data_IF_667600815321
#
_entry.id   IF_667600815321
#
_cell.length_a   1.000
_cell.length_b   1.000
_cell.length_c   1.000
_cell.angle_alpha   90.00
_cell.angle_beta   90.00
_cell.angle_gamma   90.00
#
_symmetry.space_group_name_H-M   'P 1'
#
loop_
_entity.id
_entity.type
_entity.pdbx_description
1 polymer ?
#
# COMPACT_ATOMS: atom_id res chain seq x y z
N UNK A 1 -26.16 17.11 -6.80
CA UNK A 1 -25.51 15.60 -7.52
C UNK A 1 -23.78 15.66 -6.49
N UNK A 2 -23.99 15.31 -5.45
CA UNK A 2 -22.82 15.43 -4.64
C UNK A 2 -22.18 14.20 -5.34
N UNK A 3 -20.85 14.59 -5.34
CA UNK A 3 -19.44 13.60 -5.90
C UNK A 3 -18.45 14.42 -5.52
N UNK A 4 -18.08 14.72 -4.11
CA UNK A 4 -16.85 15.03 -4.14
C UNK A 4 -15.79 14.05 -4.71
N UNK A 5 -14.59 14.35 -4.91
CA UNK A 5 -13.99 13.32 -5.62
C UNK A 5 -13.22 12.09 -4.61
N UNK A 6 -13.08 10.81 -5.42
CA UNK A 6 -13.22 9.65 -4.35
C UNK A 6 -11.87 10.30 -3.66
N UNK A 7 -11.86 9.70 -2.28
CA UNK A 7 -10.81 9.44 -1.25
C UNK A 7 -10.16 8.30 -1.33
N UNK A 8 -8.51 8.73 -1.53
CA UNK A 8 -8.02 7.59 -2.41
C UNK A 8 -7.81 6.71 -0.95
N UNK A 9 -7.84 5.26 -0.81
CA UNK A 9 -7.63 4.44 0.54
C UNK A 9 -6.25 3.86 0.01
N UNK A 10 -5.68 2.68 1.20
CA UNK A 10 -4.63 2.80 1.10
C UNK A 10 -4.86 0.93 0.51
N UNK A 11 -5.74 0.66 0.20
CA UNK A 11 -6.43 -0.95 -0.55
C UNK A 11 -6.31 -0.56 -2.13
N UNK A 12 -6.79 0.36 -2.57
CA UNK A 12 -6.18 0.60 -3.80
C UNK A 12 -5.04 0.81 -4.55
N UNK A 13 -4.15 1.20 -3.48
CA UNK A 13 -2.77 1.03 -3.91
C UNK A 13 -1.68 0.04 -3.55
N UNK A 14 -2.25 -0.53 -2.29
CA UNK A 14 -1.20 -1.58 -1.85
C UNK A 14 -1.52 -3.05 -2.87
N UNK A 15 0.21 -3.47 -2.68
CA UNK A 15 0.63 -4.48 -3.57
C UNK A 15 0.53 -5.46 -2.47
N UNK A 16 -0.01 -6.62 -2.63
CA UNK A 16 -0.17 -7.69 -1.98
C UNK A 16 0.57 -9.04 -2.67
N UNK A 17 0.73 -9.74 -1.49
CA UNK A 17 1.30 -11.11 -2.08
C UNK A 17 0.48 -12.74 -1.67
N UNK A 18 -0.26 -13.25 -2.44
CA UNK A 18 -0.62 -14.47 -1.67
C UNK A 18 0.70 -15.46 -0.69
N UNK A 19 0.29 -16.24 0.51
CA UNK A 19 1.34 -16.79 1.12
C UNK A 19 2.62 -17.66 -0.16
N UNK A 20 2.27 -18.03 -1.16
CA UNK A 20 2.77 -18.92 -1.78
C UNK A 20 4.26 -18.02 -2.46
N UNK A 21 3.83 -16.53 -3.09
CA UNK A 21 4.39 -15.88 -4.03
C UNK A 21 5.25 -15.11 -2.74
N UNK A 22 4.53 -15.15 -1.42
CA UNK A 22 5.54 -14.24 -1.02
C UNK A 22 6.87 -15.06 -0.22
N UNK A 23 6.89 -16.66 -0.35
CA UNK A 23 7.32 -17.36 -0.12
C UNK A 23 8.69 -17.62 -1.21
N UNK A 24 8.27 -17.19 -2.29
CA UNK A 24 9.47 -17.43 -3.35
C UNK A 24 10.03 -15.65 -3.46
N UNK A 25 10.05 -15.37 -2.74
CA UNK A 25 10.37 -13.64 -2.75
C UNK A 25 11.79 -14.22 -1.89
N UNK A 26 13.14 -13.25 -2.48
CA UNK A 26 14.28 -13.23 -1.76
C UNK A 26 14.25 -12.39 -0.74
N UNK A 27 14.95 -12.44 0.28
CA UNK A 27 15.23 -11.71 1.86
C UNK A 27 14.45 -10.18 1.49
N UNK A 28 15.73 -9.45 0.47
CA UNK A 28 15.76 -8.26 0.17
C UNK A 28 14.44 -7.84 -0.90
N UNK A 29 13.70 -8.89 -1.38
CA UNK A 29 12.45 -8.11 -1.73
C UNK A 29 11.26 -8.31 -0.92
N UNK A 30 11.53 -8.99 0.08
CA UNK A 30 10.74 -8.98 1.61
C UNK A 30 10.80 -7.70 2.45
N UNK A 31 11.73 -7.15 2.50
CA UNK A 31 12.35 -6.76 3.39
C UNK A 31 11.98 -5.02 2.37
N UNK A 32 12.41 -4.31 1.26
CA UNK A 32 11.54 -3.90 0.48
C UNK A 32 10.43 -3.51 0.30
N UNK A 33 9.54 -4.55 0.01
CA UNK A 33 8.19 -4.23 0.13
C UNK A 33 7.63 -3.75 1.59
N UNK A 34 7.60 -3.91 2.87
CA UNK A 34 7.90 -3.98 3.99
C UNK A 34 8.00 -2.25 3.73
N UNK A 35 8.83 -1.48 3.62
CA UNK A 35 9.67 -0.57 3.49
C UNK A 35 8.63 0.20 2.82
N UNK A 36 8.36 0.25 1.11
CA UNK A 36 7.32 0.48 0.45
C UNK A 36 6.03 0.82 0.85
N UNK A 37 5.69 -0.43 1.33
CA UNK A 37 4.25 -0.28 1.99
C UNK A 37 4.08 0.52 3.16
N UNK A 38 4.58 0.16 4.03
CA UNK A 38 4.99 1.16 5.40
C UNK A 38 5.23 2.84 4.84
N UNK A 39 6.01 3.41 3.62
CA UNK A 39 5.73 4.72 3.26
C UNK A 39 4.64 5.34 2.40
N UNK A 40 3.80 4.16 2.18
CA UNK A 40 2.70 4.19 0.90
C UNK A 40 1.56 4.19 2.11
N UNK A 41 1.73 3.88 2.93
CA UNK A 41 0.32 3.34 3.91
C UNK A 41 0.63 5.39 4.56
N UNK A 42 1.55 5.57 5.13
CA UNK A 42 1.86 7.10 5.81
C UNK A 42 1.34 8.01 4.66
N UNK A 43 1.91 7.60 3.45
CA UNK A 43 1.43 8.97 2.50
C UNK A 43 -0.37 9.20 2.15
N UNK A 44 -0.41 7.90 1.81
CA UNK A 44 -2.60 7.93 2.04
C UNK A 44 -2.93 8.32 2.94
N UNK A 45 -2.38 7.97 4.34
CA UNK A 45 -2.75 8.61 5.81
C UNK A 45 -2.79 10.08 5.70
N UNK A 46 -1.55 10.54 5.22
CA UNK A 46 -1.50 12.08 5.20
C UNK A 46 -2.32 12.87 3.96
N UNK A 47 -3.01 12.22 3.43
CA UNK A 47 -3.88 12.89 2.16
C UNK A 47 -5.35 12.99 2.75
N UNK A 48 -5.50 11.76 3.84
CA UNK A 48 -6.99 12.24 4.38
C UNK A 48 -6.91 13.37 5.27
N UNK A 49 -5.91 14.13 5.88
CA UNK A 49 -5.78 15.66 6.39
C UNK A 49 -5.76 16.53 5.70
N UNK A 50 -6.83 16.40 4.49
CA UNK A 50 -7.10 17.67 3.90
C UNK A 50 -8.15 18.35 4.07
#
# INVERSE_FOLDING_TARGET
>A
CQGGPPEVTFEEVAVSFSPAEWAELAPWQRALHREVMCDTYELVASLGEG
#
